data_IF_588273434847
#
_entry.id   IF_588273434847
#
_cell.length_a   1.000
_cell.length_b   1.000
_cell.length_c   1.000
_cell.angle_alpha   90.00
_cell.angle_beta   90.00
_cell.angle_gamma   90.00
#
_symmetry.space_group_name_H-M   'P 1'
#
loop_
_entity.id
_entity.type
_entity.pdbx_description
1 polymer ?
#
# COMPACT_ATOMS: atom_id res chain seq x y z
N UNK A 1 -64.43 39.62 69.43
CA UNK A 1 -66.05 38.98 70.11
C UNK A 1 -64.92 37.76 68.83
N UNK A 2 -65.47 36.46 69.06
CA UNK A 2 -65.48 35.51 68.43
C UNK A 2 -64.49 34.87 67.84
N UNK A 3 -63.75 33.36 68.58
CA UNK A 3 -64.03 32.49 68.89
C UNK A 3 -63.48 31.44 67.54
N UNK A 4 -63.09 30.44 67.66
CA UNK A 4 -62.49 29.27 67.54
C UNK A 4 -63.07 28.66 66.17
N UNK A 5 -62.05 27.98 65.00
CA UNK A 5 -62.14 26.40 65.17
C UNK A 5 -60.80 25.96 64.86
N UNK A 6 -60.13 24.92 65.50
CA UNK A 6 -58.98 24.15 65.11
C UNK A 6 -59.66 22.86 63.78
N UNK A 7 -58.83 23.00 62.57
CA UNK A 7 -58.53 21.21 62.35
C UNK A 7 -56.99 21.30 62.08
N UNK A 8 -56.56 20.60 62.46
CA UNK A 8 -55.43 20.25 61.96
C UNK A 8 -54.91 19.31 60.78
N UNK A 9 -54.03 19.48 59.91
CA UNK A 9 -53.53 18.34 58.66
C UNK A 9 -52.33 18.42 58.82
N UNK A 10 -51.20 17.16 58.49
CA UNK A 10 -49.86 17.22 58.74
C UNK A 10 -49.26 17.61 57.39
N UNK A 11 -48.58 18.39 57.33
CA UNK A 11 -47.91 19.02 56.21
C UNK A 11 -46.31 18.52 56.28
N UNK A 12 -45.79 17.47 55.78
CA UNK A 12 -44.51 17.00 55.40
C UNK A 12 -43.57 18.29 54.26
N UNK A 13 -42.94 18.85 54.95
CA UNK A 13 -42.54 19.51 53.98
C UNK A 13 -41.93 19.50 52.43
N UNK A 14 -41.74 20.50 51.64
CA UNK A 14 -41.11 19.55 50.62
C UNK A 14 -39.85 19.39 50.56
N UNK A 15 -39.19 18.65 49.74
CA UNK A 15 -37.77 18.04 49.67
C UNK A 15 -36.99 19.11 49.05
N UNK A 16 -35.64 19.98 49.15
CA UNK A 16 -35.38 20.50 48.56
C UNK A 16 -34.62 20.05 47.24
N UNK A 17 -34.93 20.56 46.14
CA UNK A 17 -34.55 20.01 44.87
C UNK A 17 -33.22 20.28 45.20
N UNK A 18 -31.97 18.91 44.57
CA UNK A 18 -30.86 19.30 44.86
C UNK A 18 -29.96 20.68 44.11
N UNK A 19 -29.81 21.38 44.78
CA UNK A 19 -28.86 22.42 44.03
C UNK A 19 -27.37 22.34 43.71
N UNK A 20 -27.93 21.93 42.17
CA UNK A 20 -26.17 21.65 41.60
C UNK A 20 -25.56 22.52 41.73
N UNK A 21 -23.97 22.08 42.18
CA UNK A 21 -22.70 23.10 42.28
C UNK A 21 -22.68 23.63 40.86
N UNK A 22 -21.84 24.79 40.44
CA UNK A 22 -21.20 25.56 39.26
C UNK A 22 -20.16 24.24 38.50
N UNK A 23 -19.92 23.73 39.69
CA UNK A 23 -18.40 22.46 39.68
C UNK A 23 -19.18 21.08 38.85
N UNK A 24 -20.66 21.15 39.24
CA UNK A 24 -21.08 19.23 39.05
C UNK A 24 -21.36 19.58 36.58
N UNK A 25 -21.92 20.86 36.53
CA UNK A 25 -22.15 21.10 35.30
C UNK A 25 -20.98 21.50 34.46
N UNK A 26 -19.98 21.96 34.92
CA UNK A 26 -18.12 21.60 34.46
C UNK A 26 -17.93 20.05 33.83
N UNK A 27 -18.31 19.16 35.25
CA UNK A 27 -17.87 17.66 34.68
C UNK A 27 -18.92 17.30 34.06
N UNK A 28 -20.94 17.88 33.70
CA UNK A 28 -21.38 16.72 32.82
C UNK A 28 -20.90 17.55 31.11
N UNK A 29 -20.74 18.26 31.15
CA UNK A 29 -20.31 18.89 29.43
C UNK A 29 -18.71 18.67 29.61
N UNK A 30 -18.07 18.10 30.04
CA UNK A 30 -16.96 17.74 29.93
C UNK A 30 -16.77 16.26 29.59
N UNK A 31 -17.67 15.35 29.69
CA UNK A 31 -17.50 14.15 29.54
C UNK A 31 -18.48 13.39 27.79
N UNK A 32 -18.64 14.60 27.23
CA UNK A 32 -18.99 14.35 25.81
C UNK A 32 -18.21 14.46 24.71
N UNK A 33 -17.00 14.98 25.12
CA UNK A 33 -15.92 15.03 24.11
C UNK A 33 -14.97 13.72 24.80
N UNK A 34 -15.61 12.97 24.56
CA UNK A 34 -14.61 11.57 24.17
C UNK A 34 -13.37 11.75 22.75
N UNK A 35 -12.42 12.52 22.65
CA UNK A 35 -11.72 11.98 21.86
C UNK A 35 -12.45 11.25 20.14
N UNK A 36 -13.19 11.82 19.64
CA UNK A 36 -13.22 10.87 18.40
C UNK A 36 -11.77 10.34 17.66
N UNK A 37 -10.57 9.51 18.20
CA UNK A 37 -9.88 8.60 18.35
C UNK A 37 -9.60 9.72 16.11
N UNK A 38 -8.92 10.37 15.79
CA UNK A 38 -8.92 10.44 14.38
C UNK A 38 -8.47 9.19 13.22
N UNK A 39 -9.72 9.12 12.69
CA UNK A 39 -9.83 7.65 11.79
C UNK A 39 -8.91 7.56 11.01
N UNK A 40 -7.84 6.70 10.96
CA UNK A 40 -6.57 7.38 9.86
C UNK A 40 -7.19 6.08 8.54
N UNK A 41 -7.35 6.47 7.51
CA UNK A 41 -8.06 5.82 6.22
C UNK A 41 -6.57 5.86 5.70
N UNK A 42 -6.96 4.54 4.68
CA UNK A 42 -5.68 3.88 4.07
C UNK A 42 -5.48 5.43 2.55
N UNK A 43 -4.15 5.37 2.54
CA UNK A 43 -3.47 6.44 1.60
C UNK A 43 -3.88 5.48 0.42
N UNK A 44 -4.20 6.50 -0.41
CA UNK A 44 -4.38 6.61 -2.22
C UNK A 44 -2.94 6.74 -2.85
N UNK A 45 -2.53 5.22 -3.25
CA UNK A 45 -1.78 5.29 -4.24
C UNK A 45 -1.99 5.07 -5.87
N UNK A 46 -1.75 5.49 -6.70
CA UNK A 46 -1.94 5.17 -8.26
C UNK A 46 -1.32 4.23 -8.87
N UNK A 47 -1.70 3.43 -9.21
CA UNK A 47 -1.36 2.10 -9.64
C UNK A 47 -1.08 2.53 -11.55
N UNK A 48 0.19 2.41 -11.77
CA UNK A 48 0.64 3.01 -12.70
C UNK A 48 0.47 4.06 -13.24
N UNK A 49 -0.05 4.98 -11.66
CA UNK A 49 -0.68 6.56 -12.02
C UNK A 49 -1.86 6.60 -11.80
N UNK A 50 -2.97 7.17 -12.35
CA UNK A 50 -3.98 6.82 -12.68
C UNK A 50 -4.87 6.34 -13.54
N UNK A 51 -4.20 5.46 -13.79
CA UNK A 51 -3.95 4.10 -15.32
C UNK A 51 -5.53 4.45 -16.14
N UNK A 52 -6.38 4.29 -15.26
CA UNK A 52 -7.37 4.30 -15.56
C UNK A 52 -8.25 5.05 -16.68
N UNK A 53 -7.82 6.65 -16.01
CA UNK A 53 -8.12 7.47 -16.97
C UNK A 53 -7.01 8.10 -18.03
N UNK A 54 -5.56 8.24 -17.78
CA UNK A 54 -4.34 7.82 -18.65
C UNK A 54 -3.99 6.68 -18.78
N UNK A 55 -3.24 6.74 -20.33
CA UNK A 55 -1.90 5.95 -20.37
C UNK A 55 -0.75 5.46 -19.18
N UNK A 56 -1.09 4.13 -18.72
CA UNK A 56 -0.57 3.48 -17.88
C UNK A 56 0.80 3.70 -17.99
N UNK A 57 1.53 4.19 -16.92
CA UNK A 57 3.03 4.00 -16.42
C UNK A 57 3.99 5.10 -17.30
N UNK A 58 3.03 6.58 -17.39
CA UNK A 58 3.28 7.54 -18.16
C UNK A 58 3.58 9.31 -17.18
N UNK A 59 4.34 9.57 -17.18
CA UNK A 59 4.14 11.10 -16.75
C UNK A 59 3.07 11.88 -16.57
N UNK A 60 1.99 11.94 -17.64
CA UNK A 60 0.68 12.57 -17.71
C UNK A 60 -0.41 11.60 -16.49
N UNK A 61 0.04 10.08 -16.45
CA UNK A 61 -0.60 8.94 -15.47
C UNK A 61 -0.91 9.60 -14.06
N UNK A 62 0.95 9.77 -13.90
CA UNK A 62 1.50 10.11 -12.55
C UNK A 62 1.14 11.52 -12.27
N UNK A 63 0.95 12.22 -12.74
CA UNK A 63 0.97 14.03 -12.57
C UNK A 63 -0.77 14.07 -12.44
N UNK A 64 -1.64 13.14 -13.01
CA UNK A 64 -2.77 12.92 -12.75
C UNK A 64 -3.37 12.22 -11.22
N UNK A 65 -2.65 11.42 -10.86
CA UNK A 65 -2.81 10.54 -9.39
C UNK A 65 -2.28 11.67 -7.96
N UNK A 66 -1.56 12.55 -8.72
CA UNK A 66 -1.05 13.39 -8.13
C UNK A 66 -1.82 14.81 -7.37
N UNK A 67 -2.26 15.35 -9.02
CA UNK A 67 -3.29 16.12 -9.24
C UNK A 67 -4.68 15.76 -8.69
N UNK A 68 -4.93 14.59 -8.05
CA UNK A 68 -6.11 14.04 -7.75
C UNK A 68 -6.17 14.09 -6.18
N UNK A 69 -4.95 14.04 -5.82
CA UNK A 69 -4.51 14.08 -3.97
C UNK A 69 -3.48 12.63 -3.84
N UNK A 70 -3.52 11.97 -4.23
CA UNK A 70 -3.12 10.76 -4.31
C UNK A 70 -1.59 10.90 -3.19
N UNK A 71 -1.33 10.47 -2.06
CA UNK A 71 -0.06 10.50 -1.65
C UNK A 71 0.77 9.65 -2.07
N UNK A 72 0.82 8.55 -2.83
CA UNK A 72 1.25 8.18 -3.79
C UNK A 72 1.56 7.36 -5.42
N UNK A 73 2.63 7.23 -5.61
CA UNK A 73 2.47 6.55 -7.29
C UNK A 73 3.16 4.94 -6.97
N UNK A 74 2.63 4.60 -7.99
CA UNK A 74 2.99 2.92 -7.92
C UNK A 74 3.89 2.47 -9.50
N UNK A 75 4.91 2.40 -10.19
CA UNK A 75 5.43 2.25 -11.59
C UNK A 75 6.11 0.35 -11.54
N UNK A 76 5.98 0.24 -12.80
CA UNK A 76 6.96 -0.65 -12.62
C UNK A 76 8.14 -0.34 -13.59
N UNK A 77 9.37 -0.84 -13.13
CA UNK A 77 10.33 -0.46 -14.40
C UNK A 77 11.36 -2.14 -14.80
N UNK A 78 11.61 -2.11 -15.91
CA UNK A 78 12.91 -2.50 -16.90
C UNK A 78 14.17 -1.89 -16.95
N UNK A 79 14.93 -2.64 -17.80
CA UNK A 79 15.80 -1.97 -18.00
C UNK A 79 16.48 -2.18 -20.19
N UNK A 80 16.84 -1.22 -20.40
CA UNK A 80 17.17 -1.38 -21.82
C UNK A 80 18.52 -1.89 -22.40
N UNK A 81 18.69 -2.39 -23.20
CA UNK A 81 20.39 -2.88 -23.40
C UNK A 81 21.62 -2.13 -23.42
N UNK A 82 20.88 -1.03 -23.47
CA UNK A 82 21.88 0.56 -23.13
C UNK A 82 21.97 1.09 -21.89
N UNK A 83 21.23 0.53 -20.35
CA UNK A 83 21.20 0.65 -19.47
C UNK A 83 20.37 1.76 -19.13
N UNK A 84 19.23 2.34 -19.45
CA UNK A 84 18.31 2.93 -18.76
C UNK A 84 17.03 2.13 -18.75
N UNK A 85 16.49 2.63 -17.36
CA UNK A 85 15.97 2.06 -16.70
C UNK A 85 14.63 3.01 -16.84
N UNK A 86 13.85 2.30 -17.02
CA UNK A 86 12.43 2.89 -17.73
C UNK A 86 11.07 2.37 -17.07
N UNK A 87 10.24 3.05 -17.17
CA UNK A 87 8.61 3.00 -16.52
C UNK A 87 7.66 2.13 -17.35
N UNK A 88 7.80 0.83 -16.89
CA UNK A 88 6.56 0.40 -17.85
C UNK A 88 6.53 -1.60 -17.43
N UNK A 89 5.37 -2.36 -17.46
CA UNK A 89 5.15 -2.87 -17.05
C UNK A 89 5.21 -3.86 -17.20
N UNK A 90 5.23 -4.81 -18.90
CA UNK A 90 5.52 -5.95 -19.28
C UNK A 90 6.83 -5.94 -19.87
N UNK A 91 7.62 -6.43 -19.81
CA UNK A 91 8.58 -7.15 -20.31
C UNK A 91 8.79 -7.27 -22.35
N UNK A 92 7.39 -7.02 -22.33
CA UNK A 92 7.04 -6.83 -23.95
C UNK A 92 6.58 -5.65 -24.16
N UNK A 93 6.71 -4.51 -25.42
CA UNK A 93 5.97 -3.59 -25.40
C UNK A 93 4.73 -3.48 -25.92
N UNK A 94 4.50 -4.56 -26.74
CA UNK A 94 3.44 -4.61 -27.44
C UNK A 94 1.90 -4.09 -26.79
N UNK A 95 1.89 -4.32 -25.96
CA UNK A 95 0.63 -4.58 -25.38
C UNK A 95 -0.04 -3.08 -25.53
N UNK A 96 0.86 -2.00 -25.00
CA UNK A 96 0.23 -0.50 -24.79
C UNK A 96 1.23 -0.06 -25.79
N UNK A 97 1.97 0.04 -26.72
CA UNK A 97 2.71 0.87 -27.06
C UNK A 97 2.48 0.54 -28.64
N UNK A 98 2.82 1.38 -29.81
CA UNK A 98 2.94 1.12 -31.01
C UNK A 98 4.13 0.53 -31.49
N UNK A 99 4.58 -0.26 -31.07
CA UNK A 99 6.20 -0.39 -30.74
C UNK A 99 6.06 -2.55 -30.59
N UNK A 100 7.13 -3.09 -30.86
CA UNK A 100 7.41 -4.42 -30.45
C UNK A 100 8.42 -4.85 -29.80
N UNK A 101 8.75 -6.26 -29.11
CA UNK A 101 10.08 -6.79 -28.61
C UNK A 101 9.92 -6.54 -27.16
N UNK A 102 11.28 -7.12 -27.29
CA UNK A 102 11.69 -6.91 -25.48
C UNK A 102 12.48 -5.88 -24.81
N UNK A 103 11.92 -5.28 -24.10
CA UNK A 103 12.68 -4.31 -23.43
C UNK A 103 14.24 -4.62 -23.40
N UNK A 104 14.61 -5.55 -22.46
CA UNK A 104 15.97 -5.73 -22.47
C UNK A 104 16.83 -6.26 -23.65
N UNK A 105 15.90 -6.32 -24.53
CA UNK A 105 17.04 -6.44 -26.31
C UNK A 105 17.05 -5.50 -26.89
N UNK A 106 16.35 -4.39 -26.39
CA UNK A 106 16.35 -3.17 -26.92
C UNK A 106 16.91 -1.77 -26.25
N UNK A 107 17.79 -1.35 -27.14
CA UNK A 107 18.27 0.08 -27.01
C UNK A 107 17.31 0.97 -26.76
N UNK A 108 17.42 2.36 -25.87
CA UNK A 108 16.77 3.15 -25.43
C UNK A 108 16.89 4.44 -26.49
N UNK A 109 18.33 4.39 -26.76
CA UNK A 109 18.72 5.74 -27.38
C UNK A 109 18.99 5.19 -29.33
N UNK A 110 18.41 6.71 -30.34
CA UNK A 110 19.01 6.49 -31.32
C UNK A 110 18.10 5.85 -32.23
N UNK A 111 18.03 6.25 -33.92
CA UNK A 111 17.00 5.89 -34.54
C UNK A 111 16.02 5.33 -34.72
N UNK A 112 16.16 4.03 -34.33
CA UNK A 112 15.18 2.84 -33.78
C UNK A 112 14.99 2.80 -32.07
N UNK A 113 15.30 3.79 -31.73
CA UNK A 113 15.79 4.13 -30.00
C UNK A 113 14.21 3.80 -29.72
N UNK A 114 14.08 3.17 -28.19
CA UNK A 114 12.86 3.08 -27.29
C UNK A 114 12.33 4.80 -26.98
N UNK A 115 13.00 5.73 -27.11
CA UNK A 115 13.15 6.68 -26.82
C UNK A 115 11.62 7.67 -27.77
N UNK A 116 11.47 7.39 -29.21
CA UNK A 116 10.80 7.80 -30.14
C UNK A 116 9.02 6.52 -29.76
N UNK A 117 8.98 5.59 -29.18
CA UNK A 117 8.20 5.00 -28.72
C UNK A 117 6.71 5.48 -27.98
N UNK A 118 5.58 5.37 -28.26
CA UNK A 118 4.49 5.90 -27.60
C UNK A 118 3.50 4.89 -27.54
N UNK A 119 2.76 5.27 -26.24
CA UNK A 119 1.62 5.06 -26.15
C UNK A 119 0.20 4.75 -27.08
N UNK A 120 -0.14 3.35 -27.05
CA UNK A 120 -1.36 3.51 -27.95
C UNK A 120 -3.14 4.29 -27.39
N UNK A 121 -2.98 4.10 -25.94
CA UNK A 121 -3.92 4.76 -25.66
C UNK A 121 -4.04 6.47 -25.43
N UNK A 122 -4.99 6.97 -25.38
CA UNK A 122 -4.78 8.92 -25.41
C UNK A 122 -5.09 9.39 -24.56
N UNK A 123 -4.34 10.53 -24.22
CA UNK A 123 -3.31 11.09 -25.33
C UNK A 123 -2.15 10.05 -25.25
N UNK A 124 -1.82 9.78 -26.56
CA UNK A 124 -0.16 9.26 -26.98
C UNK A 124 0.81 9.88 -25.70
N UNK A 125 1.40 8.86 -25.45
CA UNK A 125 2.95 9.66 -24.76
C UNK A 125 4.10 9.10 -24.79
N UNK A 126 5.02 9.70 -24.18
CA UNK A 126 6.44 9.07 -23.93
C UNK A 126 6.58 7.50 -22.68
N UNK A 127 7.43 6.52 -23.13
CA UNK A 127 7.58 5.94 -21.98
C UNK A 127 8.42 6.77 -20.89
N UNK A 128 8.46 7.04 -19.62
CA UNK A 128 9.16 8.02 -18.86
C UNK A 128 10.81 6.90 -18.72
N UNK A 129 11.60 7.39 -18.14
CA UNK A 129 12.69 6.85 -17.92
C UNK A 129 12.92 6.81 -16.33
N UNK A 130 13.43 6.15 -15.67
CA UNK A 130 13.54 6.83 -14.00
C UNK A 130 14.13 8.09 -13.74
N UNK A 131 14.78 8.37 -14.60
CA UNK A 131 15.28 10.08 -14.39
C UNK A 131 14.49 10.97 -14.12
N UNK A 132 13.64 10.62 -15.18
CA UNK A 132 12.22 12.07 -15.71
C UNK A 132 11.42 11.67 -14.16
N UNK A 133 11.29 10.64 -13.71
CA UNK A 133 10.09 9.93 -12.90
C UNK A 133 10.58 10.17 -11.11
N UNK A 134 11.81 10.30 -11.21
CA UNK A 134 12.53 11.13 -9.70
C UNK A 134 12.60 12.57 -10.29
N UNK A 135 12.91 13.12 -11.05
CA UNK A 135 12.85 14.36 -11.71
C UNK A 135 11.48 15.03 -11.13
N UNK A 136 10.39 14.28 -11.53
CA UNK A 136 8.62 14.77 -11.29
C UNK A 136 8.80 14.69 -9.58
N UNK A 137 9.25 13.94 -9.53
CA UNK A 137 9.41 13.34 -7.48
C UNK A 137 9.64 14.43 -6.78
N UNK A 138 10.91 14.94 -7.21
CA UNK A 138 11.72 16.01 -6.43
C UNK A 138 11.73 17.47 -6.73
N UNK A 139 10.55 17.70 -7.64
CA UNK A 139 9.55 18.91 -7.70
C UNK A 139 9.17 19.44 -6.08
N UNK A 140 9.53 20.47 -5.79
CA UNK A 140 8.95 21.26 -4.54
C UNK A 140 7.50 20.72 -3.97
N UNK A 141 6.10 20.84 -5.22
CA UNK A 141 4.78 20.89 -5.16
C UNK A 141 4.86 19.07 -4.89
N UNK A 142 5.95 18.39 -5.23
CA UNK A 142 6.00 16.23 -5.33
C UNK A 142 6.53 16.27 -3.94
N UNK A 143 7.01 16.87 -3.12
CA UNK A 143 7.61 16.31 -1.82
C UNK A 143 6.68 15.27 -1.18
N UNK A 144 5.04 15.30 -1.12
CA UNK A 144 4.49 14.56 -0.12
C UNK A 144 4.46 13.64 -0.77
N UNK A 145 4.73 13.44 -1.93
CA UNK A 145 3.93 11.89 -2.87
C UNK A 145 5.41 10.81 -2.93
N UNK A 146 4.91 9.71 -2.15
CA UNK A 146 5.54 8.17 -2.50
C UNK A 146 5.79 7.89 -3.57
N UNK A 147 7.16 7.18 -3.63
CA UNK A 147 6.92 6.22 -5.28
C UNK A 147 7.38 4.75 -4.64
N UNK A 148 5.61 3.80 -4.92
CA UNK A 148 6.46 2.08 -5.26
C UNK A 148 6.90 2.07 -6.25
N UNK A 149 8.14 1.30 -6.25
CA UNK A 149 8.69 0.80 -7.76
C UNK A 149 8.35 -0.50 -7.66
N UNK A 150 7.82 -1.15 -8.29
CA UNK A 150 8.06 -2.86 -8.68
C UNK A 150 9.01 -2.98 -9.77
N UNK A 151 9.36 -3.70 -8.70
CA UNK A 151 11.06 -4.39 -9.10
C UNK A 151 10.76 -5.67 -10.18
N UNK A 152 10.56 -5.40 -11.63
CA UNK A 152 10.32 -6.65 -12.45
C UNK A 152 10.97 -7.68 -12.57
N UNK A 153 10.50 -9.39 -11.91
CA UNK A 153 11.58 -10.33 -12.00
C UNK A 153 12.23 -10.91 -13.02
N UNK A 154 12.28 -9.95 -14.24
CA UNK A 154 13.36 -10.38 -15.10
C UNK A 154 14.08 -9.73 -15.12
N UNK A 155 15.00 -8.91 -14.56
CA UNK A 155 15.60 -7.49 -14.23
C UNK A 155 17.33 -8.44 -13.29
N UNK A 156 17.92 -8.11 -14.06
CA UNK A 156 19.36 -8.34 -13.47
C UNK A 156 19.18 -7.07 -11.99
N UNK A 157 18.80 -7.84 -10.81
CA UNK A 157 19.02 -7.03 -9.49
C UNK A 157 20.06 -6.65 -9.37
N UNK A 158 21.57 -7.14 -9.21
CA UNK A 158 22.77 -5.95 -9.23
C UNK A 158 23.03 -4.76 -10.40
N UNK A 159 22.31 -5.08 -11.62
CA UNK A 159 22.42 -4.47 -12.92
C UNK A 159 21.43 -2.63 -12.57
N UNK A 160 20.29 -3.52 -12.29
CA UNK A 160 19.17 -2.44 -12.02
C UNK A 160 19.17 -1.61 -10.56
N UNK A 161 19.82 -2.39 -9.49
CA UNK A 161 19.82 -1.34 -8.40
C UNK A 161 20.99 -0.74 -8.47
N UNK A 162 22.03 -0.68 -8.94
CA UNK A 162 23.04 0.04 -9.45
C UNK A 162 23.14 1.52 -10.45
N UNK A 163 22.21 1.08 -11.25
CA UNK A 163 21.57 2.20 -12.21
C UNK A 163 20.59 3.05 -11.04
N UNK A 164 19.74 2.62 -10.65
CA UNK A 164 18.83 3.38 -9.63
C UNK A 164 19.43 4.04 -8.53
N UNK A 165 20.61 3.31 -7.74
CA UNK A 165 21.31 4.02 -6.81
C UNK A 165 21.85 5.09 -7.60
N UNK A 166 22.69 5.68 -9.30
CA UNK A 166 23.50 6.34 -9.65
C UNK A 166 22.03 7.62 -9.96
N UNK A 167 21.45 7.47 -10.41
CA UNK A 167 19.96 8.06 -10.74
C UNK A 167 19.52 8.96 -9.37
N UNK A 168 19.89 8.12 -7.91
CA UNK A 168 18.90 8.51 -7.03
C UNK A 168 19.90 9.62 -6.18
N UNK A 169 21.39 9.10 -5.90
CA UNK A 169 22.10 9.61 -5.31
C UNK A 169 22.57 10.93 -6.08
N UNK A 170 22.63 11.20 -7.04
CA UNK A 170 22.59 12.11 -8.14
C UNK A 170 21.67 13.49 -7.77
N UNK A 171 20.98 13.43 -6.89
CA UNK A 171 19.71 14.23 -7.01
C UNK A 171 20.52 14.89 -5.57
N UNK A 172 19.89 16.55 -5.28
CA UNK A 172 20.19 17.00 -4.55
C UNK A 172 19.63 16.68 -2.88
N UNK A 173 20.43 16.41 -2.04
CA UNK A 173 19.39 16.15 -0.99
C UNK A 173 18.91 14.61 -0.75
N UNK A 174 19.46 14.01 -1.63
CA UNK A 174 18.47 12.77 -2.24
C UNK A 174 18.18 11.95 -0.35
N UNK A 175 19.31 11.58 0.30
CA UNK A 175 18.76 11.06 1.61
C UNK A 175 17.58 11.35 2.62
N UNK A 176 17.47 12.58 2.71
CA UNK A 176 16.13 13.58 3.04
C UNK A 176 15.34 13.75 2.52
N UNK A 177 15.47 14.47 1.43
CA UNK A 177 14.28 14.41 0.10
C UNK A 177 13.44 13.15 -0.28
N UNK A 178 14.36 12.23 -0.95
CA UNK A 178 14.04 11.65 -1.89
C UNK A 178 14.04 10.23 -1.78
N UNK A 179 15.13 9.33 -0.91
CA UNK A 179 15.17 8.13 -0.60
C UNK A 179 14.21 7.70 0.61
N UNK A 180 13.66 8.57 1.57
CA UNK A 180 12.57 8.31 2.59
C UNK A 180 11.17 7.77 1.86
N UNK A 181 11.09 7.98 0.55
CA UNK A 181 9.95 8.22 -0.25
C UNK A 181 9.86 6.93 -1.02
N UNK A 182 10.88 6.47 -1.13
CA UNK A 182 11.13 5.45 -2.57
C UNK A 182 10.81 3.72 -1.56
N UNK A 183 9.67 3.36 -1.80
CA UNK A 183 9.98 2.24 -1.34
C UNK A 183 9.43 0.92 -2.71
N UNK A 184 11.04 -0.10 -2.79
CA UNK A 184 11.15 -0.91 -3.44
C UNK A 184 10.57 -2.17 -3.18
N UNK A 185 9.15 -2.47 -4.36
CA UNK A 185 8.59 -3.66 -4.46
C UNK A 185 9.49 -5.10 -4.77
N UNK A 186 9.91 -5.59 -3.86
CA UNK A 186 10.51 -6.97 -4.27
C UNK A 186 9.90 -8.51 -4.67
N UNK A 187 9.43 -9.06 -5.82
CA UNK A 187 8.58 -10.63 -6.03
C UNK A 187 9.21 -11.61 -5.32
N UNK A 188 10.49 -11.74 -5.29
CA UNK A 188 11.47 -12.38 -5.69
C UNK A 188 12.74 -12.53 -4.66
N UNK A 189 13.03 -13.19 -3.76
CA UNK A 189 14.07 -13.50 -2.76
C UNK A 189 15.44 -13.28 -2.82
N UNK A 190 15.79 -13.17 -4.54
CA UNK A 190 16.66 -13.00 -4.88
C UNK A 190 17.76 -11.15 -4.68
N UNK A 191 16.44 -11.29 -4.86
CA UNK A 191 16.77 -9.30 -5.06
C UNK A 191 16.40 -8.49 -3.87
N UNK A 192 16.58 -9.29 -2.42
CA UNK A 192 17.01 -8.92 -1.15
C UNK A 192 17.82 -8.34 -0.62
N UNK A 193 19.04 -9.05 -1.16
CA UNK A 193 20.57 -8.98 -0.64
C UNK A 193 21.52 -7.88 -1.70
N UNK A 194 20.93 -7.75 -3.41
CA UNK A 194 21.31 -6.68 -3.76
C UNK A 194 20.39 -5.54 -3.36
N UNK A 195 19.24 -5.53 -3.24
CA UNK A 195 18.87 -4.39 -2.26
C UNK A 195 19.76 -3.53 -1.68
N UNK A 196 19.78 -4.50 -0.56
CA UNK A 196 20.47 -4.12 0.70
C UNK A 196 22.05 -3.53 0.81
N UNK A 197 22.77 -4.11 -0.67
CA UNK A 197 24.13 -3.33 -1.00
C UNK A 197 24.02 -2.64 -1.77
N UNK A 198 22.92 -2.39 -2.98
CA UNK A 198 22.77 -1.31 -3.57
C UNK A 198 22.17 0.21 -2.82
N UNK A 199 21.00 -0.04 -2.09
CA UNK A 199 19.56 1.01 -2.25
C UNK A 199 19.61 0.88 -0.71
N UNK A 200 20.66 0.41 0.13
CA UNK A 200 20.20 0.30 2.16
C UNK A 200 19.22 1.85 2.47
N UNK A 201 19.23 2.73 1.61
CA UNK A 201 18.21 3.75 2.23
C UNK A 201 16.87 3.49 2.16
N UNK A 202 16.56 2.66 0.78
CA UNK A 202 15.27 2.59 0.63
C UNK A 202 14.30 1.48 1.15
N UNK A 203 13.00 1.89 1.75
CA UNK A 203 12.44 0.27 1.91
C UNK A 203 12.31 -0.38 1.33
N UNK A 204 11.77 -1.28 2.12
CA UNK A 204 11.90 -2.62 1.32
C UNK A 204 10.50 -3.29 1.12
N UNK A 205 9.85 -3.45 0.33
CA UNK A 205 8.14 -3.89 0.17
C UNK A 205 8.28 -5.20 -0.42
N UNK A 206 7.71 -6.88 0.28
CA UNK A 206 7.61 -7.88 -0.48
C UNK A 206 6.14 -7.43 -1.64
N UNK A 207 5.94 -7.96 -3.09
CA UNK A 207 5.06 -7.80 -3.49
C UNK A 207 4.68 -8.96 -4.15
N UNK A 208 3.17 -9.71 -3.97
CA UNK A 208 3.06 -10.93 -4.35
C UNK A 208 1.57 -11.42 -3.75
N UNK A 209 1.25 -12.60 -4.36
CA UNK A 209 0.22 -12.92 -3.55
C UNK A 209 0.27 -14.67 -3.06
N UNK A 210 1.71 -14.69 -2.82
CA UNK A 210 1.95 -15.82 -1.64
C UNK A 210 2.16 -15.40 0.05
N UNK A 211 1.11 -15.69 1.19
CA UNK A 211 1.40 -15.40 2.29
C UNK A 211 2.35 -16.25 3.00
N UNK A 212 2.70 -17.53 2.34
CA UNK A 212 3.60 -18.04 3.30
C UNK A 212 5.18 -17.66 2.65
N UNK A 213 5.34 -17.13 1.23
CA UNK A 213 6.50 -16.20 1.06
C UNK A 213 6.69 -15.58 1.66
N UNK A 214 5.73 -14.37 1.99
CA UNK A 214 6.04 -13.06 2.60
C UNK A 214 6.76 -13.22 4.19
N UNK A 215 6.04 -14.71 4.53
CA UNK A 215 6.12 -15.00 6.18
C UNK A 215 7.89 -15.41 5.84
N UNK A 216 7.84 -16.29 5.21
CA UNK A 216 9.53 -17.09 5.10
C UNK A 216 10.21 -16.09 4.70
N UNK A 217 10.48 -15.88 3.46
CA UNK A 217 11.68 -15.00 2.90
C UNK A 217 11.52 -13.50 3.42
N UNK A 218 10.45 -13.07 3.48
CA UNK A 218 10.63 -11.51 3.48
C UNK A 218 10.04 -10.36 4.91
N UNK A 219 9.78 -11.54 5.49
CA UNK A 219 9.19 -10.54 7.14
C UNK A 219 10.40 -10.03 7.56
N UNK A 220 11.57 -10.62 7.88
CA UNK A 220 12.93 -10.01 8.48
C UNK A 220 13.05 -8.81 7.63
N UNK A 221 13.26 -8.95 5.95
CA UNK A 221 13.64 -8.39 5.30
C UNK A 221 12.79 -6.80 4.90
N UNK A 222 11.81 -6.88 4.96
CA UNK A 222 10.58 -5.69 4.57
C UNK A 222 9.84 -5.07 5.65
N UNK A 223 9.70 -4.45 5.30
CA UNK A 223 8.45 -2.94 6.23
C UNK A 223 7.51 -2.96 5.85
N UNK A 224 6.98 -3.33 4.24
CA UNK A 224 6.41 -2.84 3.34
C UNK A 224 5.61 -4.74 3.27
N UNK A 225 4.26 -4.24 3.12
CA UNK A 225 3.62 -5.81 2.08
C UNK A 225 2.33 -5.37 1.01
N UNK A 226 2.76 -5.39 -0.12
CA UNK A 226 1.79 -5.19 -1.27
C UNK A 226 1.64 -6.27 -1.67
N UNK A 227 -0.19 -6.64 -1.04
CA UNK A 227 -0.18 -8.09 -1.31
C UNK A 227 -1.42 -7.62 -1.98
N UNK A 228 -1.99 -8.68 -3.24
CA UNK A 228 -3.40 -9.10 -3.73
C UNK A 228 -4.53 -9.12 -2.60
N UNK A 229 -5.38 -8.06 -3.09
CA UNK A 229 -6.74 -8.48 -2.56
C UNK A 229 -7.45 -9.88 -1.99
N UNK A 230 -7.38 -10.61 -2.75
CA UNK A 230 -8.16 -11.83 -3.00
C UNK A 230 -7.57 -12.51 -2.61
N UNK A 231 -6.32 -12.65 -1.96
CA UNK A 231 -5.65 -13.66 -1.23
C UNK A 231 -5.67 -13.19 0.48
N UNK A 232 -5.91 -11.81 0.58
CA UNK A 232 -6.24 -11.22 1.72
C UNK A 232 -7.66 -11.29 2.64
N UNK A 233 -8.62 -11.84 1.19
CA UNK A 233 -9.81 -11.97 1.62
C UNK A 233 -9.90 -13.60 2.46
N UNK A 234 -9.22 -14.55 2.32
CA UNK A 234 -9.30 -15.63 2.68
C UNK A 234 -8.86 -15.76 4.07
N UNK A 235 -9.16 -16.86 5.22
CA UNK A 235 -9.31 -17.22 6.69
C UNK A 235 -7.44 -16.72 6.79
N UNK A 236 -6.38 -17.25 5.83
CA UNK A 236 -5.13 -17.23 5.99
C UNK A 236 -4.44 -15.47 5.58
N UNK A 237 -5.04 -15.07 5.17
CA UNK A 237 -5.53 -13.32 5.01
C UNK A 237 -5.59 -12.55 6.35
N UNK A 238 -6.68 -13.12 6.87
CA UNK A 238 -7.19 -12.09 7.97
C UNK A 238 -6.13 -12.56 8.85
N UNK A 239 -5.42 -13.94 9.19
CA UNK A 239 -4.44 -13.91 10.01
C UNK A 239 -3.26 -13.29 9.80
N UNK A 240 -2.93 -13.18 8.87
CA UNK A 240 -1.93 -12.19 7.58
C UNK A 240 -1.74 -10.61 7.99
N UNK A 241 -3.04 -10.54 7.84
CA UNK A 241 -3.27 -8.92 8.56
C UNK A 241 -3.43 -8.77 9.96
N UNK A 242 -3.99 -9.12 10.80
CA UNK A 242 -3.61 -9.22 12.28
C UNK A 242 -2.29 -9.08 12.24
N UNK A 243 -1.52 -9.78 12.02
CA UNK A 243 0.16 -10.65 12.00
C UNK A 243 1.21 -9.23 11.56
N UNK A 244 0.85 -8.67 10.58
CA UNK A 244 1.10 -7.31 10.46
C UNK A 244 0.73 -5.95 11.03
N UNK A 245 0.09 -5.82 11.45
CA UNK A 245 -0.48 -5.12 12.46
C UNK A 245 0.14 -5.04 13.87
N UNK A 246 0.08 -6.96 14.62
CA UNK A 246 0.36 -6.55 15.72
C UNK A 246 1.98 -6.74 15.55
N UNK A 247 2.76 -6.79 14.40
CA UNK A 247 4.24 -6.45 14.54
C UNK A 247 4.83 -5.03 13.63
N UNK A 248 3.40 -4.51 13.69
CA UNK A 248 3.68 -2.50 13.08
C UNK A 248 4.47 -2.94 11.77
N UNK A 249 3.96 -4.26 10.81
CA UNK A 249 4.60 -4.00 9.37
C UNK A 249 3.44 -3.21 8.64
N UNK A 250 3.59 -2.78 7.42
CA UNK A 250 2.76 -2.15 6.42
C UNK A 250 2.18 -2.59 5.36
N UNK A 251 0.86 -2.57 5.35
CA UNK A 251 0.06 -3.34 4.72
C UNK A 251 -0.60 -2.50 3.49
N UNK A 252 -0.57 -2.82 2.01
CA UNK A 252 -0.85 -2.50 0.83
C UNK A 252 -1.22 -3.81 0.25
N UNK A 253 -2.20 -2.72 -0.48
CA UNK A 253 -3.13 -4.04 -1.41
C UNK A 253 -3.63 -3.64 -2.93
N UNK A 254 -3.69 -4.45 -3.77
CA UNK A 254 -3.57 -4.56 -4.91
C UNK A 254 -4.36 -5.52 -6.16
N UNK A 255 -5.15 -5.37 -7.31
CA UNK A 255 -5.08 -3.56 -7.51
C UNK A 255 -6.90 -3.22 -6.89
N UNK A 256 -7.19 -2.56 -6.39
CA UNK A 256 -8.70 -2.23 -6.07
C UNK A 256 -9.00 -0.94 -6.88
N UNK A 257 -10.03 -1.65 -7.40
CA UNK A 257 -10.75 -0.30 -8.48
C UNK A 257 -12.03 -0.23 -7.95
N UNK A 258 -13.13 -1.79 -7.70
CA UNK A 258 -14.57 -1.51 -7.11
C UNK A 258 -14.55 -0.74 -5.77
N UNK A 259 -15.89 -0.11 -5.82
CA UNK A 259 -16.03 0.51 -4.70
C UNK A 259 -16.02 -0.26 -3.80
N UNK A 260 -16.73 -1.60 -3.93
CA UNK A 260 -17.20 -2.56 -2.87
C UNK A 260 -16.09 -2.82 -2.28
N UNK A 261 -15.20 -3.33 -2.96
CA UNK A 261 -13.70 -4.05 -2.48
C UNK A 261 -13.01 -2.75 -1.71
N UNK A 262 -13.05 -1.33 -2.24
CA UNK A 262 -12.17 -0.18 -1.50
C UNK A 262 -12.58 -0.16 0.06
N UNK A 263 -14.00 -0.37 -0.09
CA UNK A 263 -14.67 -0.06 1.23
C UNK A 263 -14.14 -1.36 2.53
N UNK A 264 -13.69 -2.38 1.75
CA UNK A 264 -13.40 -3.30 2.73
C UNK A 264 -11.92 -3.08 3.81
N UNK A 265 -11.26 -2.43 3.24
CA UNK A 265 -9.83 -1.51 3.63
C UNK A 265 -10.28 -0.96 5.08
N UNK A 266 -11.24 -0.42 5.89
CA UNK A 266 -11.16 0.20 6.35
C UNK A 266 -10.82 -0.23 8.15
N UNK A 267 -10.55 0.97 8.90
CA UNK A 267 -9.79 0.87 10.74
C UNK A 267 -10.89 2.05 11.34
N UNK A 268 -11.73 2.04 12.83
CA UNK A 268 -11.27 1.97 13.63
C UNK A 268 -12.15 1.37 14.69
N UNK A 269 -11.64 1.61 16.44
CA UNK A 269 -11.44 0.56 17.29
C UNK A 269 -13.33 0.74 17.47
N UNK A 270 -13.56 -0.28 18.51
CA UNK A 270 -15.10 -0.28 19.00
C UNK A 270 -16.03 -1.38 18.16
N UNK A 271 -15.14 -2.54 17.75
CA UNK A 271 -16.17 -3.64 17.80
C UNK A 271 -16.32 -3.98 15.77
N UNK A 272 -16.35 -4.10 14.95
CA UNK A 272 -16.00 -4.21 13.72
C UNK A 272 -15.26 -3.90 12.83
N UNK A 273 -13.80 -4.80 12.45
CA UNK A 273 -12.82 -4.44 11.89
C UNK A 273 -13.03 -4.74 10.68
N UNK A 274 -13.00 -4.14 9.60
CA UNK A 274 -12.87 -4.82 8.02
C UNK A 274 -11.40 -5.17 7.67
N UNK A 275 -10.34 -4.16 7.32
CA UNK A 275 -8.80 -5.30 7.17
C UNK A 275 -8.07 -3.98 7.65
N UNK A 276 -7.92 -2.51 7.92
CA UNK A 276 -7.03 -1.96 8.33
C UNK A 276 -5.81 -2.03 7.82
N UNK A 277 -6.08 -2.22 6.20
CA UNK A 277 -4.34 -1.37 5.18
C UNK A 277 -4.20 -0.31 5.62
N UNK A 278 -2.44 0.37 5.34
CA UNK A 278 -2.46 1.42 5.35
C UNK A 278 -2.65 1.85 3.82
N UNK A 279 -2.82 1.22 2.79
CA UNK A 279 -2.43 1.67 1.32
C UNK A 279 -3.58 1.08 0.35
N UNK A 280 -4.07 1.52 -0.24
CA UNK A 280 -5.14 1.48 -1.36
C UNK A 280 -4.07 1.37 -2.69
N UNK A 281 -3.96 0.62 -3.45
CA UNK A 281 -3.10 0.69 -5.25
C UNK A 281 -4.73 1.08 -6.21
N UNK A 282 -4.59 1.52 -6.53
CA UNK A 282 -5.54 1.81 -7.15
C UNK A 282 -5.60 2.66 -8.60
N UNK A 283 -5.87 1.67 -9.81
CA UNK A 283 -6.16 2.58 -11.01
C UNK A 283 -7.06 3.98 -11.14
N UNK A 284 -8.00 3.96 -10.31
CA UNK A 284 -9.15 4.74 -10.09
C UNK A 284 -9.03 5.89 -8.87
N UNK A 285 -7.89 6.83 -8.67
CA UNK A 285 -7.41 7.38 -8.03
C UNK A 285 -8.48 8.16 -7.20
N UNK A 286 -8.94 9.20 -7.79
CA UNK A 286 -9.83 10.26 -8.06
C UNK A 286 -11.19 9.12 -7.28
N UNK A 287 -11.73 7.98 -7.46
CA UNK A 287 -13.03 7.27 -6.68
C UNK A 287 -12.83 6.88 -5.86
N UNK A 288 -11.87 6.58 -5.23
CA UNK A 288 -11.05 6.56 -3.54
C UNK A 288 -11.24 7.44 -2.99
N UNK A 289 -10.65 8.44 -3.43
CA UNK A 289 -10.18 10.27 -2.83
C UNK A 289 -11.93 10.78 -2.76
N UNK A 290 -12.67 10.34 -3.48
CA UNK A 290 -14.02 11.17 -3.27
C UNK A 290 -14.50 10.23 -2.19
N UNK A 291 -14.79 9.08 -2.17
CA UNK A 291 -15.05 8.03 -1.44
C UNK A 291 -14.42 8.01 -0.03
N UNK A 292 -13.51 8.49 0.29
CA UNK A 292 -12.61 8.55 1.37
C UNK A 292 -12.93 10.35 2.12
N UNK A 293 -13.29 10.83 1.33
CA UNK A 293 -13.82 11.96 1.54
C UNK A 293 -15.23 11.75 2.11
N UNK A 294 -15.92 11.25 1.89
CA UNK A 294 -17.27 11.03 2.08
C UNK A 294 -17.51 10.05 3.93
N UNK A 295 -16.53 9.58 3.96
CA UNK A 295 -16.02 8.62 4.88
C UNK A 295 -15.84 9.60 6.04
N UNK A 296 -14.91 10.48 5.37
CA UNK A 296 -14.80 11.09 6.40
C UNK A 296 -15.63 12.18 7.04
N UNK A 297 -16.76 12.70 6.33
CA UNK A 297 -17.86 13.37 6.36
C UNK A 297 -19.02 12.60 7.34
N UNK A 298 -19.15 11.31 6.71
CA UNK A 298 -20.46 10.27 7.50
C UNK A 298 -20.05 9.02 7.35
N UNK A 299 -19.40 8.53 8.10
CA UNK A 299 -18.81 7.19 7.80
C UNK A 299 -19.62 6.28 8.06
N UNK A 300 -20.59 6.28 9.19
CA UNK A 300 -21.65 5.26 9.18
C UNK A 300 -22.60 5.28 7.92
N UNK A 301 -23.52 6.41 7.32
CA UNK A 301 -23.86 6.46 6.08
C UNK A 301 -23.44 5.75 5.27
N UNK A 302 -22.19 6.49 5.12
CA UNK A 302 -21.37 5.95 3.75
C UNK A 302 -20.64 4.46 4.14
N UNK A 303 -20.30 3.93 5.10
CA UNK A 303 -20.04 2.24 4.95
C UNK A 303 -21.24 1.63 4.56
N UNK A 304 -22.56 2.03 5.29
CA UNK A 304 -23.95 1.00 4.51
C UNK A 304 -24.40 1.08 3.49
N UNK A 305 -24.10 1.68 2.44
CA UNK A 305 -23.87 1.01 1.29
C UNK A 305 -23.44 0.44 0.40
N UNK A 306 -22.38 -0.52 1.13
CA UNK A 306 -21.52 -1.40 0.44
C UNK A 306 -21.67 -2.73 1.41
N UNK A 307 -22.34 -3.45 0.89
CA UNK A 307 -22.11 -4.69 1.21
C UNK A 307 -21.25 -5.57 1.27
N UNK A 308 -20.67 -6.57 1.79
CA UNK A 308 -19.65 -7.71 1.33
C UNK A 308 -19.75 -8.88 0.72
N UNK A 309 -21.16 -8.91 0.28
CA UNK A 309 -21.90 -9.89 -0.57
C UNK A 309 -20.96 -10.40 -1.56
N UNK A 310 -20.24 -9.47 -2.14
CA UNK A 310 -19.22 -9.89 -3.46
C UNK A 310 -17.88 -10.53 -2.89
N UNK A 311 -17.83 -11.08 -1.89
CA UNK A 311 -17.26 -12.17 -1.44
C UNK A 311 -17.56 -13.91 -1.80
N UNK A 312 -18.49 -13.66 -1.90
CA UNK A 312 -19.54 -15.39 -2.33
C UNK A 312 -19.68 -14.97 -3.68
N UNK A 313 -20.00 -13.79 -4.79
CA UNK A 313 -20.09 -13.74 -5.98
C UNK A 313 -19.17 -13.65 -7.01
N UNK A 314 -17.83 -14.37 -6.60
CA UNK A 314 -16.75 -14.63 -7.48
C UNK A 314 -15.84 -15.30 -6.96
N UNK A 315 -15.31 -16.47 -7.53
CA UNK A 315 -14.63 -17.79 -7.03
C UNK A 315 -13.31 -16.73 -6.91
N UNK A 316 -13.23 -15.85 -7.27
CA UNK A 316 -11.92 -14.87 -6.92
C UNK A 316 -11.38 -15.02 -5.44
N UNK A 317 -12.46 -15.27 -4.36
CA UNK A 317 -12.06 -15.47 -3.30
C UNK A 317 -12.23 -16.61 -2.78
N UNK A 318 -12.47 -17.72 -3.45
CA UNK A 318 -12.48 -18.84 -3.06
C UNK A 318 -11.24 -19.41 -2.55
N UNK A 319 -10.93 -20.21 -1.41
CA UNK A 319 -9.47 -20.51 -0.63
C UNK A 319 -8.75 -21.38 -1.69
N UNK A 320 -9.28 -22.68 -2.47
CA UNK A 320 -8.86 -23.44 -3.51
C UNK A 320 -8.55 -22.62 -4.37
N UNK A 321 -8.94 -21.85 -5.18
CA UNK A 321 -8.78 -20.91 -6.25
C UNK A 321 -7.61 -20.33 -6.05
N UNK A 322 -7.24 -19.25 -4.66
CA UNK A 322 -6.68 -18.77 -4.23
C UNK A 322 -5.55 -19.87 -4.48
N UNK A 323 -4.94 -20.63 -3.50
CA UNK A 323 -4.35 -21.90 -3.48
C UNK A 323 -3.85 -22.69 -4.80
N UNK A 324 -4.31 -22.18 -6.05
CA UNK A 324 -3.75 -22.59 -7.07
C UNK A 324 -3.46 -21.45 -7.99
N UNK A 325 -3.76 -20.15 -7.46
CA UNK A 325 -3.42 -18.65 -7.90
C UNK A 325 -1.69 -18.52 -7.66
N UNK A 326 -1.62 -18.94 -6.65
CA UNK A 326 -0.28 -18.85 -5.82
C UNK A 326 0.78 -20.06 -6.05
N UNK A 327 0.18 -20.73 -6.59
CA UNK A 327 1.12 -22.11 -7.12
C UNK A 327 1.80 -21.40 -8.37
N UNK A 328 0.35 -21.18 -9.27
CA UNK A 328 0.98 -21.07 -10.77
C UNK A 328 1.80 -19.34 -10.65
N UNK A 329 1.60 -18.89 -9.70
CA UNK A 329 2.82 -17.69 -9.50
C UNK A 329 3.92 -17.46 -9.01
N UNK A 330 3.98 -18.77 -8.26
CA UNK A 330 4.98 -19.27 -7.30
C UNK A 330 5.89 -19.92 -8.49
N UNK A 331 5.38 -21.26 -9.27
CA UNK A 331 5.98 -21.69 -10.56
C UNK A 331 6.88 -20.59 -11.44
N UNK A 332 5.84 -20.01 -12.05
CA UNK A 332 6.36 -18.54 -12.82
C UNK A 332 7.57 -17.96 -12.40
N UNK A 333 7.33 -17.09 -11.13
CA UNK A 333 8.63 -16.54 -10.55
C UNK A 333 9.67 -17.46 -10.23
N UNK A 334 9.85 -18.49 -9.99
CA UNK A 334 11.25 -19.65 -10.18
C UNK A 334 11.27 -20.06 -11.47
N UNK A 335 10.94 -19.98 -12.15
CA UNK A 335 10.99 -20.35 -13.82
C UNK A 335 11.70 -19.37 -14.10
N UNK A 336 11.83 -17.97 -13.85
CA UNK A 336 12.21 -16.92 -13.85
C UNK A 336 13.93 -16.20 -13.16
N UNK A 337 13.87 -16.48 -12.30
CA UNK A 337 14.29 -15.91 -11.19
C UNK A 337 14.71 -16.85 -10.36
N UNK A 338 14.74 -18.35 -10.79
CA UNK A 338 15.59 -19.69 -9.86
C UNK A 338 14.26 -20.21 -8.55
N UNK A 339 14.87 -20.82 -7.90
CA UNK A 339 14.11 -21.50 -6.95
C UNK A 339 13.99 -20.59 -5.66
N UNK A 340 12.75 -20.61 -4.40
CA UNK A 340 12.32 -19.99 -3.86
C UNK A 340 13.78 -20.77 -2.66
N UNK A 341 14.56 -20.25 -2.74
CA UNK A 341 15.95 -20.49 -1.70
C UNK A 341 15.89 -20.34 -0.39
N UNK A 342 15.62 -21.29 0.57
CA UNK A 342 15.96 -20.59 1.72
C UNK A 342 16.91 -19.86 2.46
N UNK A 343 17.47 -18.81 2.63
CA UNK A 343 18.59 -18.78 2.68
C UNK A 343 19.02 -19.28 4.16
N UNK A 344 19.61 -20.74 3.57
CA UNK A 344 20.37 -21.25 5.42
C UNK A 344 20.77 -20.14 5.98
N UNK A 345 20.74 -19.90 7.44
CA UNK A 345 21.88 -18.79 7.96
C UNK A 345 23.26 -19.44 8.04
N UNK A 346 23.93 -18.64 7.48
CA UNK A 346 25.57 -18.47 7.32
C UNK A 346 25.81 -19.08 8.63
N UNK A 347 26.03 -20.56 9.08
CA UNK A 347 26.27 -20.93 10.48
C UNK A 347 27.86 -21.38 10.26
N UNK A 348 28.56 -19.83 10.77
CA UNK A 348 29.87 -19.86 10.78
C UNK A 348 30.46 -19.56 12.29
N UNK A 349 30.79 -20.23 12.45
CA UNK A 349 31.99 -20.29 14.32
C UNK A 349 31.09 -20.64 15.03
N UNK A 350 31.32 -21.96 15.93
CA UNK A 350 31.29 -21.82 17.77
C UNK A 350 30.74 -23.32 18.24
N UNK A 351 31.58 -24.40 17.44
CA UNK A 351 31.68 -25.80 18.08
C UNK A 351 32.55 -25.66 19.41
N UNK A 352 31.98 -25.35 20.27
CA UNK A 352 32.94 -26.14 21.63
C UNK A 352 32.13 -26.44 23.15
N UNK A 353 32.00 -27.20 23.97
CA UNK A 353 31.47 -27.92 25.17
C UNK A 353 30.01 -27.14 25.51
N UNK A 354 29.40 -28.31 26.19
CA UNK A 354 29.69 -29.56 27.28
C UNK A 354 28.49 -30.20 27.14
N UNK A 355 28.68 -31.60 27.67
CA UNK A 355 28.22 -32.62 28.13
C UNK A 355 27.87 -32.19 29.92
N UNK A 356 27.01 -32.44 30.37
CA UNK A 356 26.21 -33.57 31.13
C UNK A 356 24.92 -33.35 31.67
N UNK A 357 24.62 -34.70 31.71
CA UNK A 357 24.25 -35.68 33.14
C UNK A 357 22.76 -34.50 33.85
N UNK A 358 22.15 -34.69 33.65
CA UNK A 358 20.99 -35.89 34.60
C UNK A 358 19.68 -36.37 33.49
#
# INVERSE_FOLDING_TARGET
MGIYTRVGENLIPPSPLPFLSPIDEINTLSRTTTMASARTLPDCWGHRGASAAYPENTLASFEAAIRDGAEGIESDVHVSSDDVVIMFHDPELSRTTNSTGRIKDRTWYGENGMEHVRTVKEPRQAIPTFAETVTLLMKPENHHVKFNIDVKPQNNPSRLFSLMNTIITSQPNWQTVLAPRLVLGLWHPSFIQPAKDNLPHLTRSFIGISLSAARTYFWDNCDFFSMGFAVLATTDGEKFRKECKDAGKKLMVWTVNKPEHMMEHYTVMDGAVRWGVDCILTDVTKIWLDMRSALYADYEKTILQYSRTFLWTTIDFWTPYQLLRVYVQTSYLEKIAGPFASSAPATGVGASLRAAVV
#
